data_IF_299258741578
#
_entry.id   IF_299258741578
#
_cell.length_a   1.000
_cell.length_b   1.000
_cell.length_c   1.000
_cell.angle_alpha   90.00
_cell.angle_beta   90.00
_cell.angle_gamma   90.00
#
_symmetry.space_group_name_H-M   'P 1'
#
loop_
_entity.id
_entity.type
_entity.pdbx_description
1 polymer ?
#
# COMPACT_ATOMS: atom_id res chain seq x y z
N UNK A 1 3.20 12.60 -9.89
CA UNK A 1 2.47 11.13 -9.08
C UNK A 1 2.90 10.10 -9.23
N UNK A 2 4.09 8.99 -8.71
CA UNK A 2 3.99 7.94 -9.35
C UNK A 2 2.65 6.98 -8.84
N UNK A 3 2.21 5.82 -10.08
CA UNK A 3 1.52 5.09 -9.31
C UNK A 3 1.84 3.51 -9.56
N UNK A 4 1.45 2.57 -8.84
CA UNK A 4 2.01 1.41 -8.49
C UNK A 4 0.68 0.40 -8.94
N UNK A 5 0.44 -0.45 -10.03
CA UNK A 5 -0.54 -1.99 -9.49
C UNK A 5 -0.23 -2.76 -8.85
N UNK A 6 -0.81 -3.39 -8.09
CA UNK A 6 -0.26 -4.49 -6.95
C UNK A 6 -1.34 -5.35 -7.38
N UNK A 7 -1.08 -6.55 -7.59
CA UNK A 7 -1.74 -8.12 -8.18
C UNK A 7 -1.05 -9.15 -7.41
N UNK A 8 -2.13 -9.87 -6.51
CA UNK A 8 -1.66 -10.99 -5.33
C UNK A 8 -2.85 -11.89 -5.60
N UNK A 9 -2.27 -13.46 -5.75
CA UNK A 9 -2.81 -14.40 -5.47
C UNK A 9 -3.48 -14.76 -4.19
N UNK A 10 -2.82 -14.61 -3.61
CA UNK A 10 -3.24 -15.13 -2.22
C UNK A 10 -3.03 -14.47 -0.87
N UNK A 11 -2.56 -13.26 -0.78
CA UNK A 11 -2.49 -12.20 0.46
C UNK A 11 -3.19 -11.39 -0.43
N UNK A 12 -3.82 -10.51 0.76
CA UNK A 12 -4.69 -8.42 0.24
C UNK A 12 -3.60 -7.66 0.52
N UNK A 13 -2.87 -6.99 -0.36
CA UNK A 13 -1.54 -6.73 -0.95
C UNK A 13 -2.02 -5.17 0.52
N UNK A 14 -3.19 -4.58 1.05
CA UNK A 14 -3.60 -3.58 1.41
C UNK A 14 -3.22 -4.02 3.44
N UNK A 15 -2.96 -5.18 3.47
CA UNK A 15 -3.13 -5.87 4.73
C UNK A 15 -1.34 -6.08 4.75
N UNK A 16 -1.18 -5.83 6.02
CA UNK A 16 -0.16 -6.07 6.53
C UNK A 16 0.11 -7.49 7.50
N UNK A 17 0.69 -8.44 7.31
CA UNK A 17 0.75 -9.48 7.33
C UNK A 17 2.05 -9.49 8.72
N UNK A 18 1.22 -9.88 9.71
CA UNK A 18 2.01 -9.52 10.83
C UNK A 18 3.43 -10.44 11.17
N UNK A 19 3.86 -11.41 9.84
CA UNK A 19 5.11 -12.13 10.20
C UNK A 19 6.41 -11.18 9.52
N UNK A 20 6.13 -10.03 9.10
CA UNK A 20 7.50 -9.32 8.28
C UNK A 20 7.96 -8.35 10.43
N UNK A 21 8.68 -8.67 10.09
CA UNK A 21 9.93 -7.97 11.02
C UNK A 21 9.36 -6.45 11.33
N UNK A 22 9.27 -5.74 11.78
CA UNK A 22 9.32 -4.11 12.03
C UNK A 22 10.67 -3.58 11.38
N UNK A 23 10.32 -3.02 10.72
CA UNK A 23 11.87 -2.12 9.82
C UNK A 23 11.94 -1.55 10.72
N UNK A 24 12.98 -0.81 11.08
CA UNK A 24 13.69 0.58 11.93
C UNK A 24 14.26 1.05 10.36
N UNK A 25 14.57 2.34 10.71
CA UNK A 25 15.97 3.35 9.43
C UNK A 25 15.20 3.57 7.97
N UNK A 26 14.23 3.45 7.98
CA UNK A 26 13.71 3.84 6.30
C UNK A 26 13.51 5.36 6.37
N UNK A 27 13.66 5.37 5.35
CA UNK A 27 13.66 7.06 4.88
C UNK A 27 12.18 7.71 4.36
N UNK A 28 10.89 6.78 4.02
CA UNK A 28 10.26 7.19 3.43
C UNK A 28 8.65 5.52 3.92
N UNK A 29 9.13 4.76 3.55
CA UNK A 29 8.13 3.34 4.28
C UNK A 29 7.78 2.88 5.58
N UNK A 30 6.65 2.80 6.17
CA UNK A 30 6.70 3.12 6.99
C UNK A 30 5.21 1.49 7.28
N UNK A 31 4.25 1.34 8.11
CA UNK A 31 3.24 0.68 8.08
C UNK A 31 1.84 2.18 7.74
N UNK A 32 2.58 3.03 8.36
CA UNK A 32 1.17 3.68 7.91
C UNK A 32 1.19 4.16 6.48
N UNK A 33 2.49 4.71 5.80
CA UNK A 33 2.54 4.55 4.21
C UNK A 33 2.11 3.65 3.81
N UNK A 34 2.19 2.48 3.96
CA UNK A 34 1.55 1.40 3.53
C UNK A 34 0.27 1.32 3.21
N UNK A 35 -0.19 1.44 4.30
CA UNK A 35 -1.97 1.81 4.80
C UNK A 35 -2.25 2.49 3.21
N UNK A 36 -1.83 4.15 3.89
CA UNK A 36 -2.62 5.49 3.21
C UNK A 36 -1.87 5.40 1.72
N UNK A 37 -1.04 4.53 1.41
CA UNK A 37 -0.83 4.51 -0.30
C UNK A 37 -1.95 3.77 -1.06
N UNK A 38 -2.81 3.10 -0.25
CA UNK A 38 -4.17 2.69 -0.65
C UNK A 38 -5.58 3.40 -0.69
N UNK A 39 -5.02 4.48 -0.21
CA UNK A 39 -5.91 5.52 0.11
C UNK A 39 -6.23 6.44 -1.25
N UNK A 40 -6.50 6.28 -1.91
CA UNK A 40 -7.01 7.14 -3.23
C UNK A 40 -7.92 8.41 -3.28
N UNK A 41 -7.02 9.15 -4.00
CA UNK A 41 -8.05 10.14 -4.80
C UNK A 41 -9.37 9.95 -4.98
N UNK A 42 -11.18 10.86 -4.99
CA UNK A 42 -11.93 10.07 -5.41
C UNK A 42 -11.67 9.96 -6.62
N UNK A 43 -11.06 10.92 -7.34
CA UNK A 43 -10.93 11.31 -9.29
C UNK A 43 -10.31 9.82 -9.49
N UNK A 44 -9.52 9.69 -8.80
CA UNK A 44 -8.33 8.01 -9.14
C UNK A 44 -9.53 7.14 -9.02
N UNK A 45 -9.94 6.77 -8.04
CA UNK A 45 -10.93 5.54 -7.76
C UNK A 45 -12.01 5.27 -9.14
N UNK A 46 -12.67 6.66 -9.42
CA UNK A 46 -13.36 6.67 -10.29
C UNK A 46 -12.70 6.35 -11.65
N UNK A 47 -11.70 6.85 -12.10
CA UNK A 47 -10.97 6.01 -13.37
C UNK A 47 -10.71 4.78 -12.96
N UNK A 48 -10.40 3.82 -12.38
CA UNK A 48 -10.21 2.58 -12.18
C UNK A 48 -11.21 1.68 -11.76
N UNK A 49 -12.39 2.20 -12.10
CA UNK A 49 -13.95 1.86 -11.56
C UNK A 49 -14.49 0.87 -12.44
#
# INVERSE_FOLDING_TARGET
PWSFTAGSKKHNPRKIHNDSPVLTDLKYYNEDMHQAAFCLPQYVQEIIR
#
